data_IF_746570086392
#
_entry.id   IF_746570086392
#
_cell.length_a   1.000
_cell.length_b   1.000
_cell.length_c   1.000
_cell.angle_alpha   90.00
_cell.angle_beta   90.00
_cell.angle_gamma   90.00
#
_symmetry.space_group_name_H-M   'P 1'
#
loop_
_entity.id
_entity.type
_entity.pdbx_description
1 polymer ?
#
# COMPACT_ATOMS: atom_id res chain seq x y z
N UNK A 1 -26.10 1.36 -20.08
CA UNK A 1 -25.18 0.61 -21.04
C UNK A 1 -24.38 -0.75 -19.99
N UNK A 2 -24.07 -1.62 -21.18
CA UNK A 2 -23.54 -2.93 -19.96
C UNK A 2 -21.91 -2.60 -19.58
N UNK A 3 -21.62 -2.44 -19.15
CA UNK A 3 -20.08 -2.00 -18.08
C UNK A 3 -19.47 -3.00 -17.86
N UNK A 4 -19.93 -4.19 -17.70
CA UNK A 4 -18.78 -5.35 -18.41
C UNK A 4 -18.16 -5.52 -19.72
N UNK A 5 -18.75 -4.66 -20.36
CA UNK A 5 -18.63 -5.00 -21.84
C UNK A 5 -17.61 -3.48 -22.20
N UNK A 6 -17.88 -2.58 -21.56
CA UNK A 6 -17.12 -1.01 -21.22
C UNK A 6 -15.55 -1.49 -20.68
N UNK A 7 -15.66 -1.72 -19.35
CA UNK A 7 -14.47 -2.56 -19.02
C UNK A 7 -13.69 -3.17 -19.55
N UNK A 8 -14.13 -4.62 -20.16
CA UNK A 8 -13.54 -5.98 -21.19
C UNK A 8 -13.15 -4.52 -22.39
N UNK A 9 -14.07 -3.92 -23.19
CA UNK A 9 -13.05 -2.91 -24.64
C UNK A 9 -11.56 -1.91 -23.90
N UNK A 10 -12.47 -1.41 -22.56
CA UNK A 10 -11.32 -0.33 -22.12
C UNK A 10 -9.84 -1.42 -21.79
N UNK A 11 -9.98 -2.48 -21.40
CA UNK A 11 -8.68 -3.42 -20.97
C UNK A 11 -8.19 -3.91 -22.42
N UNK A 12 -8.63 -3.97 -23.75
CA UNK A 12 -8.44 -4.70 -24.83
C UNK A 12 -7.68 -3.44 -25.60
N UNK A 13 -8.15 -2.45 -25.10
CA UNK A 13 -7.45 -0.92 -26.42
C UNK A 13 -6.26 -0.73 -26.03
N UNK A 14 -5.75 -1.01 -27.08
CA UNK A 14 -3.80 -0.94 -26.44
C UNK A 14 -3.51 0.62 -26.56
N UNK A 15 -4.02 1.48 -26.37
CA UNK A 15 -3.71 2.80 -26.36
C UNK A 15 -3.97 3.21 -24.62
N UNK A 16 -4.78 2.70 -24.15
CA UNK A 16 -4.72 2.76 -22.97
C UNK A 16 -3.18 1.96 -21.40
N UNK A 17 -2.86 0.97 -22.23
CA UNK A 17 -1.41 0.32 -21.78
C UNK A 17 -0.17 1.43 -22.63
N UNK A 18 -0.35 2.05 -23.49
CA UNK A 18 1.02 2.62 -24.04
C UNK A 18 0.81 3.85 -23.50
N UNK A 19 2.27 4.26 -23.35
CA UNK A 19 2.72 5.92 -22.62
C UNK A 19 3.10 5.95 -21.55
N UNK A 20 3.28 7.36 -21.20
CA UNK A 20 3.76 7.44 -19.76
C UNK A 20 2.79 7.55 -19.04
N UNK A 21 1.38 7.73 -18.81
CA UNK A 21 0.37 7.64 -17.96
C UNK A 21 -0.98 6.07 -18.74
N UNK A 22 0.26 5.41 -19.43
CA UNK A 22 -0.44 4.06 -19.55
C UNK A 22 -0.60 3.19 -18.10
N UNK A 23 -1.38 2.23 -18.07
CA UNK A 23 -1.76 1.20 -16.85
C UNK A 23 -0.11 0.36 -16.22
N UNK A 24 0.59 0.10 -17.31
CA UNK A 24 1.63 -0.50 -16.96
C UNK A 24 2.60 0.64 -16.06
N UNK A 25 2.97 1.50 -16.70
CA UNK A 25 4.07 2.34 -15.92
C UNK A 25 2.90 3.06 -14.70
N UNK A 26 1.84 3.32 -14.43
CA UNK A 26 0.76 3.60 -13.23
C UNK A 26 1.20 2.55 -12.08
N UNK A 27 1.22 1.45 -12.53
CA UNK A 27 1.22 0.11 -11.64
C UNK A 27 2.55 0.10 -10.87
N UNK A 28 4.09 0.15 -11.96
CA UNK A 28 5.19 0.58 -11.76
C UNK A 28 5.57 1.41 -11.09
N UNK A 29 5.29 2.47 -11.23
CA UNK A 29 5.01 3.15 -9.90
C UNK A 29 4.63 3.29 -8.60
N UNK A 30 3.30 2.62 -8.79
CA UNK A 30 2.77 2.56 -7.36
C UNK A 30 3.17 1.55 -6.49
N UNK A 31 3.85 0.45 -7.22
CA UNK A 31 4.89 -0.74 -6.57
C UNK A 31 5.62 -0.04 -5.92
N UNK A 32 6.13 0.51 -6.71
CA UNK A 32 7.60 1.31 -6.27
C UNK A 32 7.41 2.01 -5.23
N UNK A 33 6.50 2.81 -5.20
CA UNK A 33 6.44 3.82 -3.97
C UNK A 33 5.88 2.85 -2.87
N UNK A 34 4.89 1.95 -2.76
CA UNK A 34 4.00 0.52 -1.68
C UNK A 34 5.28 0.10 -1.67
N UNK A 35 6.23 -0.29 -2.54
CA UNK A 35 7.36 -1.17 -2.38
C UNK A 35 8.48 -0.38 -1.29
N UNK A 36 8.91 0.89 -1.43
CA UNK A 36 9.48 1.91 -0.75
C UNK A 36 9.42 1.92 0.52
N UNK A 37 7.77 2.92 0.95
CA UNK A 37 7.07 2.76 2.07
C UNK A 37 7.11 1.77 2.99
N UNK A 38 7.06 0.12 2.54
CA UNK A 38 6.65 -1.15 2.77
C UNK A 38 8.05 -1.64 3.46
N UNK A 39 8.84 -1.46 2.80
CA UNK A 39 10.45 -1.68 2.95
C UNK A 39 10.87 -0.44 4.76
N UNK A 40 11.20 0.77 3.87
CA UNK A 40 10.85 1.70 5.64
C UNK A 40 10.53 1.21 6.67
N UNK A 41 8.93 1.21 6.21
CA UNK A 41 8.13 0.71 7.67
C UNK A 41 8.66 -0.58 8.46
N UNK A 42 9.18 -1.54 7.77
CA UNK A 42 9.73 -2.91 8.16
C UNK A 42 10.80 -2.87 8.61
N UNK A 43 11.78 -1.89 8.12
CA UNK A 43 12.99 -1.24 9.01
C UNK A 43 12.99 -1.08 9.81
N UNK A 44 11.91 -0.07 10.09
CA UNK A 44 11.93 0.43 11.62
C UNK A 44 11.04 -0.19 12.39
N UNK A 45 9.80 -0.92 12.42
CA UNK A 45 8.72 -1.70 12.81
C UNK A 45 9.46 -2.88 13.55
N UNK A 46 10.05 -3.85 12.49
CA UNK A 46 10.45 -4.85 13.12
C UNK A 46 11.53 -4.89 13.68
N UNK A 47 12.33 -4.14 13.88
CA UNK A 47 13.23 -3.96 15.22
C UNK A 47 13.25 -3.39 16.34
N UNK A 48 12.01 -2.60 16.33
CA UNK A 48 11.54 -2.45 17.69
C UNK A 48 10.01 -3.22 18.29
N UNK A 49 9.64 -4.02 17.27
CA UNK A 49 8.56 -5.12 17.42
C UNK A 49 9.68 -6.15 17.99
N UNK A 50 10.76 -6.41 17.65
CA UNK A 50 11.93 -8.06 18.28
C UNK A 50 12.19 -6.72 19.92
N UNK A 51 12.42 -5.88 19.78
CA UNK A 51 13.50 -5.21 21.00
C UNK A 51 12.35 -5.46 22.05
N UNK A 52 11.05 -5.04 21.32
CA UNK A 52 10.08 -4.82 22.76
C UNK A 52 9.18 -6.33 23.21
N UNK A 53 9.29 -7.23 22.05
CA UNK A 53 9.12 -8.71 22.29
C UNK A 53 9.87 -9.13 23.41
N UNK A 54 10.87 -9.02 23.13
CA UNK A 54 12.10 -9.46 23.65
C UNK A 54 12.21 -8.89 25.61
N UNK A 55 11.61 -8.29 25.42
CA UNK A 55 11.54 -7.19 27.05
C UNK A 55 10.42 -8.12 27.75
N UNK A 56 9.27 -8.44 26.73
CA UNK A 56 8.34 -9.22 27.50
C UNK A 56 7.13 -7.83 27.89
N UNK A 57 7.39 -6.31 27.60
CA UNK A 57 7.11 -5.21 27.96
C UNK A 57 6.49 -4.14 26.90
N UNK A 58 5.47 -3.96 26.23
CA UNK A 58 5.09 -2.91 25.68
C UNK A 58 3.99 -3.20 24.66
N UNK A 59 3.74 -4.18 24.34
CA UNK A 59 2.77 -4.65 23.41
C UNK A 59 1.01 -3.81 23.38
N UNK A 60 1.05 -3.48 24.74
CA UNK A 60 -0.13 -2.90 24.80
C UNK A 60 -0.08 -1.30 23.98
N UNK A 61 1.32 -0.72 24.43
CA UNK A 61 2.20 0.82 23.51
C UNK A 61 2.11 0.93 22.42
N UNK A 62 2.59 -0.48 21.46
CA UNK A 62 2.58 -0.49 20.23
C UNK A 62 0.93 -0.84 19.33
N UNK A 63 0.37 -1.77 20.28
CA UNK A 63 -1.06 -1.84 19.79
C UNK A 63 -1.98 -0.89 19.53
N UNK A 64 -1.74 0.66 20.85
CA UNK A 64 -2.74 1.42 20.98
C UNK A 64 -2.14 2.28 19.86
N UNK A 65 -0.94 2.45 19.45
CA UNK A 65 -0.52 3.23 18.19
C UNK A 65 -0.39 3.21 17.44
N UNK A 66 -0.57 1.47 16.62
CA UNK A 66 -0.78 0.69 15.21
C UNK A 66 -2.80 1.44 15.35
N UNK A 67 -3.49 0.82 16.30
CA UNK A 67 -5.12 1.42 16.12
C UNK A 67 -4.97 2.98 15.70
N UNK A 68 -4.15 3.51 16.67
CA UNK A 68 -4.68 4.87 16.18
C UNK A 68 -4.30 5.17 14.54
N UNK A 69 -3.15 4.68 14.37
CA UNK A 69 -2.92 4.93 12.88
C UNK A 69 -3.62 4.31 11.69
N UNK A 70 -4.17 3.02 12.13
CA UNK A 70 -5.40 2.28 11.16
C UNK A 70 -6.68 3.09 11.30
N UNK A 71 -6.95 3.88 12.77
CA UNK A 71 -8.40 5.05 12.73
C UNK A 71 -8.36 6.37 12.03
N UNK A 72 -7.18 6.21 11.38
CA UNK A 72 -7.10 7.68 11.09
C UNK A 72 -8.09 7.35 9.50
N UNK A 73 -9.14 8.37 8.82
CA UNK A 73 -9.94 8.22 7.43
C UNK A 73 -9.20 8.73 6.77
N UNK A 74 -8.89 7.68 5.78
CA UNK A 74 -8.51 7.62 4.18
C UNK A 74 -8.92 8.74 3.24
N UNK A 75 -10.44 9.08 3.80
CA UNK A 75 -11.32 10.30 3.16
C UNK A 75 -11.40 11.34 3.69
N UNK A 76 -11.28 12.43 3.07
CA UNK A 76 -11.92 13.73 3.67
C UNK A 76 -12.59 14.85 2.32
#
# INVERSE_FOLDING_TARGET
MNDLIGAWTWLTTAAHWQGEKGVGNRLGEHLYYSGVCLAIASLVALPLALWLGHLGKGGTLAVNISNVGRAVPTLA
#
